data_IF_966875879618
#
_entry.id   IF_966875879618
#
_cell.length_a   1.000
_cell.length_b   1.000
_cell.length_c   1.000
_cell.angle_alpha   90.00
_cell.angle_beta   90.00
_cell.angle_gamma   90.00
#
_symmetry.space_group_name_H-M   'P 1'
#
loop_
_entity.id
_entity.type
_entity.pdbx_description
1 polymer ?
#
# COMPACT_ATOMS: atom_id res chain seq x y z
N UNK A 1 11.55 39.52 -28.10
CA UNK A 1 10.30 38.85 -27.99
C UNK A 1 10.05 37.78 -28.52
N UNK A 2 10.23 37.57 -29.99
CA UNK A 2 10.30 36.71 -30.85
C UNK A 2 11.14 35.48 -30.67
N UNK A 3 12.05 35.62 -29.81
CA UNK A 3 13.02 34.42 -29.57
C UNK A 3 12.01 33.43 -28.90
N UNK A 4 11.46 34.32 -27.75
CA UNK A 4 10.58 33.35 -26.43
C UNK A 4 9.17 32.39 -27.74
N UNK A 5 8.61 33.46 -28.31
CA UNK A 5 7.72 32.87 -29.50
C UNK A 5 8.37 31.94 -30.41
N UNK A 6 9.10 31.91 -30.68
CA UNK A 6 10.28 30.91 -31.38
C UNK A 6 10.33 29.71 -30.77
N UNK A 7 10.73 29.67 -29.95
CA UNK A 7 11.31 28.54 -28.84
C UNK A 7 9.96 28.10 -27.98
N UNK A 8 8.90 28.81 -27.30
CA UNK A 8 7.45 28.48 -27.40
C UNK A 8 6.58 27.20 -28.43
N UNK A 9 6.75 27.73 -29.14
CA UNK A 9 6.51 27.37 -31.11
C UNK A 9 6.73 25.94 -31.13
N UNK A 10 8.46 25.60 -31.02
CA UNK A 10 9.29 24.93 -31.52
C UNK A 10 8.93 23.41 -30.31
N UNK A 11 8.31 23.89 -29.01
CA UNK A 11 8.64 23.26 -28.00
C UNK A 11 6.65 22.52 -28.12
N UNK A 12 5.70 23.38 -28.51
CA UNK A 12 4.52 23.21 -28.70
C UNK A 12 4.54 22.12 -29.63
N UNK A 13 5.06 22.28 -31.29
CA UNK A 13 5.59 21.30 -32.27
C UNK A 13 5.92 19.87 -31.63
N UNK A 14 7.20 20.26 -30.89
CA UNK A 14 7.90 19.14 -30.81
C UNK A 14 7.04 18.29 -29.63
N UNK A 15 5.93 18.40 -28.91
CA UNK A 15 5.47 18.17 -28.19
C UNK A 15 4.08 17.81 -28.86
N UNK A 16 3.70 18.10 -29.53
CA UNK A 16 2.28 17.38 -30.54
C UNK A 16 3.08 16.35 -31.55
N UNK A 17 4.32 16.44 -32.53
CA UNK A 17 4.91 15.35 -33.16
C UNK A 17 5.18 14.18 -31.96
N UNK A 18 5.40 14.58 -30.82
CA UNK A 18 6.01 13.59 -29.71
C UNK A 18 4.37 12.47 -29.18
N UNK A 19 3.40 13.36 -29.26
CA UNK A 19 2.29 13.16 -28.55
C UNK A 19 1.48 11.74 -29.92
N UNK A 20 1.63 12.48 -31.12
CA UNK A 20 1.31 11.89 -32.30
C UNK A 20 2.08 10.82 -32.47
N UNK A 21 3.16 10.45 -32.20
CA UNK A 21 4.32 9.67 -32.25
C UNK A 21 3.72 7.97 -30.69
N UNK A 22 3.58 8.21 -29.78
CA UNK A 22 2.98 8.04 -28.51
C UNK A 22 1.31 7.43 -29.25
N UNK A 23 0.85 8.18 -30.36
CA UNK A 23 -1.01 7.59 -30.27
C UNK A 23 -0.34 6.57 -31.43
N UNK A 24 0.54 6.03 -31.97
CA UNK A 24 0.98 5.09 -33.11
C UNK A 24 1.57 3.86 -32.14
N UNK A 25 0.64 3.22 -31.36
CA UNK A 25 0.83 1.69 -30.93
C UNK A 25 0.64 1.00 -31.81
N UNK A 26 1.48 -0.19 -32.22
CA UNK A 26 1.53 -1.07 -33.62
C UNK A 26 0.26 -1.97 -33.29
N UNK A 27 -0.21 -2.24 -32.08
CA UNK A 27 -1.66 -2.93 -31.75
C UNK A 27 -2.50 -2.35 -31.87
N UNK A 28 -3.70 -2.23 -31.96
CA UNK A 28 -4.54 -2.12 -31.02
C UNK A 28 -5.00 -1.91 -30.27
N UNK A 29 -5.20 -1.15 -29.25
CA UNK A 29 -5.54 -0.91 -27.99
C UNK A 29 -6.70 -1.14 -27.38
N UNK A 30 -6.97 -1.82 -25.89
CA UNK A 30 -8.35 -2.21 -25.79
C UNK A 30 -9.29 -0.58 -25.96
N UNK A 31 -10.33 -0.93 -26.07
CA UNK A 31 -11.01 0.57 -25.70
C UNK A 31 -11.39 1.11 -24.62
N UNK A 32 -11.56 2.64 -24.95
CA UNK A 32 -11.78 3.40 -23.79
C UNK A 32 -12.34 4.82 -24.41
N UNK A 33 -12.18 5.59 -22.93
CA UNK A 33 -12.58 6.88 -23.00
C UNK A 33 -11.10 7.74 -24.24
N UNK A 34 -11.82 8.83 -25.14
CA UNK A 34 -10.60 9.46 -25.76
C UNK A 34 -9.19 10.14 -24.77
N UNK A 35 -8.52 9.82 -25.20
CA UNK A 35 -7.72 10.78 -24.41
C UNK A 35 -7.31 12.17 -24.96
N UNK A 36 -7.21 13.24 -23.62
CA UNK A 36 -6.45 14.45 -23.90
C UNK A 36 -5.47 14.88 -24.44
N UNK A 37 -4.73 15.41 -25.06
CA UNK A 37 -3.65 15.72 -25.17
C UNK A 37 -2.74 16.30 -23.81
N UNK A 38 -1.35 15.75 -23.72
CA UNK A 38 -0.46 15.81 -22.72
C UNK A 38 -1.29 14.98 -21.25
N UNK A 39 -2.43 14.85 -21.13
CA UNK A 39 -2.81 14.53 -20.03
C UNK A 39 -3.44 13.60 -19.97
N UNK A 40 -3.78 12.90 -20.77
CA UNK A 40 -4.46 11.46 -21.33
C UNK A 40 -6.03 11.70 -20.77
N UNK A 41 -6.04 11.00 -19.61
CA UNK A 41 -7.31 10.42 -19.49
C UNK A 41 -7.60 10.64 -17.67
N UNK A 42 -6.77 11.84 -17.69
CA UNK A 42 -6.45 12.22 -15.88
C UNK A 42 -8.00 12.56 -15.18
N UNK A 43 -8.92 12.97 -16.40
CA UNK A 43 -10.32 13.76 -16.02
C UNK A 43 -11.33 12.16 -15.89
N UNK A 44 -10.85 11.34 -16.43
CA UNK A 44 -11.56 9.77 -16.41
C UNK A 44 -11.46 9.16 -15.29
N UNK A 45 -10.51 9.72 -14.51
CA UNK A 45 -9.74 8.54 -12.92
C UNK A 45 -11.21 9.04 -12.24
N UNK A 46 -11.71 7.52 -11.50
CA UNK A 46 -12.44 7.99 -10.09
C UNK A 46 -11.50 8.99 -9.38
N UNK A 47 -12.47 9.38 -8.84
CA UNK A 47 -11.83 10.71 -7.09
C UNK A 47 -12.62 10.45 -6.10
N UNK A 48 -13.71 9.51 -5.76
CA UNK A 48 -14.13 8.94 -4.29
C UNK A 48 -14.31 7.23 -4.77
N UNK A 49 -15.29 7.05 -5.38
CA UNK A 49 -15.50 5.74 -5.35
C UNK A 49 -14.69 4.35 -6.63
N UNK A 50 -13.62 4.44 -6.43
CA UNK A 50 -13.02 3.83 -7.82
C UNK A 50 -13.87 2.53 -8.09
N UNK A 51 -14.40 1.96 -7.22
CA UNK A 51 -14.85 0.86 -7.75
C UNK A 51 -15.84 0.87 -8.44
N UNK A 52 -17.05 1.74 -8.27
CA UNK A 52 -18.29 2.22 -8.53
C UNK A 52 -17.78 2.78 -10.04
N UNK A 53 -16.36 3.77 -10.02
CA UNK A 53 -16.83 4.39 -11.32
C UNK A 53 -15.99 3.31 -12.83
N UNK A 54 -14.62 3.16 -12.16
CA UNK A 54 -14.23 1.93 -13.49
C UNK A 54 -15.11 0.78 -13.82
N UNK A 55 -16.01 0.09 -12.72
CA UNK A 55 -17.52 -0.27 -13.36
C UNK A 55 -18.29 -0.08 -14.28
N UNK A 56 -18.48 1.44 -13.94
CA UNK A 56 -19.08 2.28 -15.12
C UNK A 56 -18.41 2.48 -16.18
N UNK A 57 -17.17 2.68 -16.54
CA UNK A 57 -16.44 2.59 -17.28
C UNK A 57 -16.04 1.09 -18.18
N UNK A 58 -16.15 -0.03 -17.59
CA UNK A 58 -16.45 -1.25 -18.37
C UNK A 58 -17.53 -1.30 -18.54
N UNK A 59 -18.95 -0.78 -18.00
CA UNK A 59 -20.55 -0.77 -18.61
C UNK A 59 -20.46 -0.66 -19.59
N UNK A 60 -19.26 0.58 -20.47
CA UNK A 60 -19.62 1.50 -21.47
C UNK A 60 -18.59 1.40 -22.19
N UNK A 61 -17.51 0.98 -22.26
CA UNK A 61 -16.43 0.73 -23.06
C UNK A 61 -16.21 -0.84 -23.34
N UNK A 62 -16.71 -1.53 -22.43
CA UNK A 62 -16.32 -3.37 -22.58
C UNK A 62 -15.77 -4.11 -21.59
N UNK A 63 -15.20 -4.98 -21.49
CA UNK A 63 -14.87 -6.01 -20.30
C UNK A 63 -13.71 -5.72 -19.74
N UNK A 64 -13.01 -4.73 -21.02
CA UNK A 64 -10.99 -4.48 -20.76
C UNK A 64 -11.62 -3.03 -20.99
N UNK A 65 -11.06 -2.34 -20.32
CA UNK A 65 -10.82 -0.36 -20.91
C UNK A 65 -9.33 0.06 -20.63
N UNK A 66 -8.41 0.33 -21.72
CA UNK A 66 -7.73 0.86 -21.92
C UNK A 66 -7.56 2.57 -21.35
N UNK A 67 -6.90 2.91 -20.09
CA UNK A 67 -6.71 4.30 -19.81
C UNK A 67 -4.89 4.98 -19.99
N UNK A 68 -4.69 5.62 -20.48
CA UNK A 68 -3.70 6.68 -20.19
C UNK A 68 -3.82 7.37 -18.81
N UNK A 69 -2.93 7.73 -18.11
CA UNK A 69 -2.65 8.65 -16.92
C UNK A 69 -1.57 9.52 -17.36
N UNK A 70 -1.49 10.67 -17.65
CA UNK A 70 0.17 11.47 -17.49
C UNK A 70 1.16 10.26 -18.08
N UNK A 71 0.80 9.92 -18.95
CA UNK A 71 1.76 9.29 -19.99
C UNK A 71 1.49 7.56 -19.52
N UNK A 72 1.42 7.88 -18.03
CA UNK A 72 1.12 5.97 -18.16
C UNK A 72 0.11 4.71 -18.68
N UNK A 73 0.61 3.85 -18.94
CA UNK A 73 -0.57 3.19 -19.26
C UNK A 73 -1.01 2.10 -18.26
N UNK A 74 -2.71 2.25 -18.04
CA UNK A 74 -3.23 1.61 -17.22
C UNK A 74 -4.99 0.70 -18.33
N UNK A 75 -5.11 -0.58 -17.25
CA UNK A 75 -5.70 -1.61 -18.17
C UNK A 75 -6.54 -1.76 -16.92
N UNK A 76 -8.22 -1.52 -16.92
CA UNK A 76 -9.15 -1.68 -16.10
C UNK A 76 -9.74 -3.30 -16.58
N UNK A 77 -9.42 -4.59 -15.78
CA UNK A 77 -10.24 -5.38 -16.02
C UNK A 77 -11.76 -5.65 -15.21
N UNK A 78 -12.91 -5.42 -16.71
CA UNK A 78 -14.04 -5.48 -16.08
C UNK A 78 -14.79 -6.80 -15.32
N UNK A 79 -14.28 -7.77 -15.97
CA UNK A 79 -14.90 -9.50 -15.66
C UNK A 79 -13.91 -9.93 -14.72
N UNK A 80 -14.30 -11.08 -14.08
CA UNK A 80 -13.67 -12.05 -13.30
C UNK A 80 -12.88 -12.82 -13.88
N UNK A 81 -13.63 -13.02 -15.38
CA UNK A 81 -12.88 -14.28 -16.25
C UNK A 81 -11.52 -13.39 -16.60
N UNK A 82 -11.20 -12.49 -16.87
CA UNK A 82 -10.10 -11.52 -17.89
C UNK A 82 -9.24 -11.78 -16.48
N UNK A 83 -10.03 -11.36 -15.08
CA UNK A 83 -8.91 -11.11 -14.01
C UNK A 83 -8.13 -12.44 -13.45
N UNK A 84 -8.59 -13.49 -13.88
CA UNK A 84 -8.33 -15.15 -13.63
C UNK A 84 -7.70 -15.40 -14.49
N UNK A 85 -7.61 -15.18 -15.56
CA UNK A 85 -7.05 -15.25 -16.84
C UNK A 85 -5.69 -14.44 -16.86
N UNK A 86 -5.86 -13.08 -16.71
CA UNK A 86 -4.68 -12.47 -16.75
C UNK A 86 -3.51 -12.60 -15.22
N UNK A 87 -4.44 -12.60 -13.96
CA UNK A 87 -3.99 -11.70 -12.47
C UNK A 87 -3.53 -13.67 -12.11
N UNK A 88 -4.53 -14.93 -12.63
CA UNK A 88 -4.21 -16.08 -11.50
C UNK A 88 -3.28 -17.00 -12.76
N UNK A 89 -3.69 -17.58 -13.75
CA UNK A 89 -3.49 -17.66 -15.18
C UNK A 89 -1.69 -17.38 -15.35
N UNK A 90 -1.81 -16.54 -15.67
CA UNK A 90 -0.50 -15.67 -16.11
C UNK A 90 -0.22 -14.94 -14.87
N UNK A 91 0.12 -15.21 -14.09
CA UNK A 91 0.52 -14.59 -12.79
C UNK A 91 2.06 -14.00 -13.29
N UNK A 92 2.95 -15.24 -13.75
CA UNK A 92 4.58 -14.69 -14.28
C UNK A 92 4.33 -13.93 -14.83
N UNK A 93 3.70 -13.29 -15.60
CA UNK A 93 3.80 -12.17 -16.46
C UNK A 93 3.44 -10.89 -15.98
N UNK A 94 2.47 -10.49 -15.06
CA UNK A 94 1.54 -9.76 -14.28
C UNK A 94 1.54 -9.77 -12.79
N UNK A 95 2.30 -10.39 -11.83
CA UNK A 95 3.31 -10.34 -10.61
C UNK A 95 3.51 -9.07 -10.16
N UNK A 96 4.08 -8.57 -11.30
CA UNK A 96 4.82 -6.94 -11.42
C UNK A 96 4.34 -6.14 -10.17
N UNK A 97 5.25 -5.29 -10.00
CA UNK A 97 4.43 -3.94 -8.54
C UNK A 97 4.97 -2.70 -9.59
N UNK A 98 4.50 -1.98 -9.54
CA UNK A 98 4.83 -0.43 -10.39
C UNK A 98 5.73 0.10 -8.95
N UNK A 99 6.57 0.88 -9.30
CA UNK A 99 7.37 1.02 -8.50
C UNK A 99 6.86 2.64 -8.09
N UNK A 100 6.22 3.02 -6.59
CA UNK A 100 6.21 4.49 -5.92
C UNK A 100 7.36 5.00 -5.78
N UNK A 101 7.37 6.18 -5.94
CA UNK A 101 8.60 7.33 -5.89
C UNK A 101 8.45 7.58 -3.95
N UNK A 102 7.26 7.58 -3.58
CA UNK A 102 6.75 8.27 -2.19
C UNK A 102 7.19 6.39 -1.08
N UNK A 103 6.83 5.61 -1.51
CA UNK A 103 7.15 4.20 -0.66
C UNK A 103 8.79 4.33 -0.96
N UNK A 104 9.29 4.24 -1.83
CA UNK A 104 10.42 4.30 -1.88
C UNK A 104 11.97 5.25 -0.83
N UNK A 105 10.91 6.45 -0.85
CA UNK A 105 11.71 7.70 -0.33
C UNK A 105 10.88 7.75 1.18
N UNK A 106 9.96 7.06 1.27
CA UNK A 106 9.35 6.93 2.50
C UNK A 106 9.47 5.63 3.55
N UNK A 107 10.61 4.44 2.84
CA UNK A 107 10.90 3.47 3.78
C UNK A 107 10.35 2.31 4.37
N UNK A 108 9.17 2.34 3.06
CA UNK A 108 8.67 1.11 2.85
C UNK A 108 8.74 0.00 2.08
N UNK A 109 9.90 0.45 1.49
CA UNK A 109 10.28 -0.70 -0.05
C UNK A 109 10.53 -2.13 1.00
N UNK A 110 10.56 -2.46 1.91
CA UNK A 110 11.07 -3.95 2.51
C UNK A 110 9.41 -4.34 2.60
N UNK A 111 8.53 -4.10 2.02
CA UNK A 111 6.88 -4.33 2.56
C UNK A 111 6.64 -5.23 1.44
N UNK A 112 6.37 -6.64 1.69
CA UNK A 112 6.24 -7.96 0.50
C UNK A 112 5.21 -7.23 -0.37
N UNK A 113 4.30 -6.78 -0.11
CA UNK A 113 3.37 -5.81 -1.31
C UNK A 113 3.95 -4.83 -2.38
N UNK A 114 4.56 -4.59 -1.76
CA UNK A 114 5.47 -3.26 -2.51
C UNK A 114 6.65 -3.84 -3.39
N UNK A 115 7.41 -5.18 -2.55
CA UNK A 115 8.59 -5.26 -3.78
C UNK A 115 8.23 -5.96 -5.07
N UNK A 116 8.98 -5.05 -6.03
CA UNK A 116 8.69 -5.73 -7.59
C UNK A 116 9.40 -7.55 -7.89
N UNK A 117 8.41 -8.08 -8.86
CA UNK A 117 9.04 -9.21 -9.14
C UNK A 117 10.21 -9.39 -8.99
N UNK A 118 10.76 -10.25 -8.73
CA UNK A 118 12.41 -10.73 -8.63
C UNK A 118 12.84 -11.23 -8.18
N UNK A 119 13.92 -12.27 -8.15
CA UNK A 119 15.06 -13.07 -6.72
C UNK A 119 14.67 -12.03 -5.49
N UNK A 120 14.68 -10.90 -4.98
CA UNK A 120 15.12 -10.29 -3.89
C UNK A 120 13.25 -10.75 -3.46
N UNK A 121 11.76 -10.71 -3.88
CA UNK A 121 10.39 -10.97 -3.95
C UNK A 121 10.80 -12.66 -3.52
N UNK A 122 11.32 -13.08 -4.76
CA UNK A 122 10.89 -14.64 -4.29
C UNK A 122 11.53 -15.26 -3.13
N UNK A 123 12.41 -14.78 -2.70
CA UNK A 123 13.24 -14.78 -0.95
C UNK A 123 12.08 -14.59 -0.13
N UNK A 124 11.97 -13.65 -0.17
CA UNK A 124 10.84 -13.03 0.55
C UNK A 124 9.90 -13.79 1.09
N UNK A 125 8.97 -13.90 0.02
CA UNK A 125 7.73 -14.94 -0.48
C UNK A 125 7.91 -15.96 0.09
N UNK A 126 9.31 -16.91 0.06
CA UNK A 126 9.27 -18.16 0.25
C UNK A 126 9.91 -18.41 1.94
N UNK A 127 9.88 -17.17 2.57
CA UNK A 127 10.76 -16.78 3.88
C UNK A 127 8.97 -16.63 4.48
N UNK A 128 8.02 -16.26 3.79
CA UNK A 128 6.81 -15.65 4.44
C UNK A 128 6.08 -17.23 4.20
N UNK A 129 6.50 -17.52 2.88
CA UNK A 129 5.30 -18.55 3.29
C UNK A 129 5.56 -20.23 4.16
N UNK A 130 6.75 -19.90 4.55
CA UNK A 130 7.14 -21.45 5.34
C UNK A 130 6.28 -21.20 6.49
N UNK A 131 5.99 -20.17 7.41
CA UNK A 131 4.97 -19.73 8.19
C UNK A 131 3.45 -19.82 8.39
N UNK A 132 3.43 -19.38 7.07
CA UNK A 132 1.97 -18.88 6.60
C UNK A 132 1.11 -20.08 5.52
N UNK A 133 1.84 -20.88 5.64
CA UNK A 133 1.13 -22.34 4.58
C UNK A 133 0.22 -22.90 5.36
N UNK A 134 -0.71 -23.26 4.69
CA UNK A 134 -2.35 -24.10 5.25
C UNK A 134 -1.52 -25.23 6.34
N UNK A 135 -0.67 -25.67 6.11
CA UNK A 135 0.07 -26.82 7.16
C UNK A 135 0.32 -25.62 8.50
N UNK A 136 1.57 -24.99 8.21
CA UNK A 136 1.49 -24.43 9.52
C UNK A 136 0.97 -23.16 10.28
N UNK A 137 0.05 -22.44 9.83
CA UNK A 137 -1.14 -21.68 10.01
C UNK A 137 -1.55 -22.34 10.88
N UNK A 138 -1.81 -23.82 11.03
CA UNK A 138 -2.55 -24.67 12.38
C UNK A 138 -2.25 -24.47 13.72
N UNK A 139 -0.69 -24.02 13.69
CA UNK A 139 -0.23 -24.01 14.79
C UNK A 139 -0.68 -22.56 15.57
N UNK A 140 -1.00 -21.67 14.68
CA UNK A 140 -1.48 -20.62 15.53
C UNK A 140 -2.77 -20.21 15.65
N UNK A 141 -3.50 -21.89 15.59
CA UNK A 141 -4.91 -22.16 16.05
C UNK A 141 -5.32 -21.68 17.21
N UNK A 142 -4.07 -21.55 18.44
CA UNK A 142 -4.45 -21.74 20.09
C UNK A 142 -4.37 -20.31 20.20
N UNK A 143 -3.22 -19.34 19.92
CA UNK A 143 -3.27 -17.97 20.04
C UNK A 143 -4.74 -17.29 19.26
N UNK A 144 -5.11 -17.95 17.88
CA UNK A 144 -6.30 -17.40 17.69
C UNK A 144 -7.67 -17.51 18.30
N UNK A 145 -7.49 -18.94 18.83
CA UNK A 145 -8.52 -18.97 20.09
C UNK A 145 -8.58 -18.18 21.25
N UNK A 146 -7.33 -18.09 21.43
CA UNK A 146 -7.22 -17.02 22.91
C UNK A 146 -7.97 -15.42 22.64
N UNK A 147 -7.46 -14.90 21.03
CA UNK A 147 -8.00 -13.75 21.21
C UNK A 147 -9.02 -13.89 21.06
N UNK A 148 -10.03 -14.56 20.35
CA UNK A 148 -11.15 -14.89 20.18
C UNK A 148 -12.33 -15.36 21.58
N UNK A 149 -11.35 -15.47 22.17
CA UNK A 149 -12.47 -15.40 23.82
C UNK A 149 -12.04 -14.09 24.32
N UNK A 150 -11.15 -13.67 24.53
CA UNK A 150 -10.85 -12.36 24.81
C UNK A 150 -12.03 -11.55 24.15
N UNK A 151 -12.20 -11.76 22.74
CA UNK A 151 -12.91 -10.62 22.02
C UNK A 151 -14.56 -11.20 22.40
N UNK A 152 -14.91 -12.55 22.66
CA UNK A 152 -16.05 -12.62 22.99
C UNK A 152 -16.61 -12.62 24.67
N UNK A 153 -15.52 -12.74 25.74
CA UNK A 153 -15.87 -12.36 27.12
C UNK A 153 -16.34 -10.58 27.00
N UNK A 154 -15.17 -9.16 26.00
CA UNK A 154 -15.44 -8.31 26.11
C UNK A 154 -17.28 -7.93 25.68
N UNK A 155 -17.51 -8.68 24.41
CA UNK A 155 -18.58 -8.85 23.67
C UNK A 155 -19.71 -8.95 24.76
N UNK A 156 -19.44 -10.15 25.75
CA UNK A 156 -20.35 -10.25 26.60
C UNK A 156 -20.65 -9.27 27.66
N UNK A 157 -19.82 -8.45 28.14
CA UNK A 157 -19.93 -7.95 28.95
C UNK A 157 -20.25 -6.09 28.70
N UNK A 158 -20.16 -5.79 27.23
CA UNK A 158 -20.58 -4.71 26.79
C UNK A 158 -21.63 -4.97 25.38
N UNK A 159 -22.79 -5.56 25.14
CA UNK A 159 -23.19 -5.89 24.05
C UNK A 159 -23.32 -5.04 23.19
N UNK A 160 -24.32 -3.75 23.53
CA UNK A 160 -24.66 -2.65 23.14
C UNK A 160 -23.60 -1.93 22.23
N UNK A 161 -22.39 -2.56 22.64
CA UNK A 161 -20.85 -1.73 21.83
C UNK A 161 -20.35 -2.59 20.62
N UNK A 162 -21.17 -3.81 20.31
CA UNK A 162 -20.79 -4.65 19.11
C UNK A 162 -19.83 -3.87 18.54
N UNK A 163 -20.24 -2.87 17.90
CA UNK A 163 -19.78 -2.18 16.37
C UNK A 163 -18.53 -1.67 17.34
N UNK A 164 -18.04 -1.31 18.21
CA UNK A 164 -17.05 -0.82 19.20
C UNK A 164 -16.01 -2.03 19.66
N UNK A 165 -16.69 -3.11 19.78
CA UNK A 165 -15.88 -4.26 20.10
C UNK A 165 -15.21 -4.87 18.73
N UNK A 166 -16.28 -4.88 17.52
CA UNK A 166 -15.81 -5.18 16.50
C UNK A 166 -14.14 -4.57 16.15
N UNK A 167 -14.58 -2.89 15.81
CA UNK A 167 -13.71 -2.06 15.69
C UNK A 167 -12.36 -1.83 16.42
N UNK A 168 -12.57 -2.50 17.87
CA UNK A 168 -11.25 -2.52 18.73
C UNK A 168 -10.72 -3.74 18.15
N UNK A 169 -11.20 -4.60 17.81
CA UNK A 169 -10.54 -6.26 17.23
C UNK A 169 -9.56 -5.78 15.91
N UNK A 170 -10.72 -5.56 14.91
CA UNK A 170 -9.57 -5.09 13.43
C UNK A 170 -9.27 -3.58 13.56
N UNK A 171 -9.53 -2.83 13.94
CA UNK A 171 -8.59 -1.11 13.77
C UNK A 171 -7.34 -1.07 14.09
N UNK A 172 -6.53 -1.27 13.06
CA UNK A 172 -4.89 -0.34 13.58
C UNK A 172 -5.14 0.88 12.70
N UNK A 173 -6.78 1.26 12.54
CA UNK A 173 -6.22 2.76 11.11
C UNK A 173 -7.72 3.17 11.56
N UNK A 174 -8.99 2.73 11.22
CA UNK A 174 -10.16 3.21 11.41
C UNK A 174 -11.06 3.99 12.36
N UNK A 175 -11.07 4.18 13.71
CA UNK A 175 -11.60 4.38 14.51
C UNK A 175 -10.40 5.61 15.26
N UNK A 176 -9.34 5.97 15.09
CA UNK A 176 -9.04 7.05 16.15
C UNK A 176 -8.66 8.14 15.19
N UNK A 177 -8.43 7.80 13.30
CA UNK A 177 -8.16 8.96 12.67
C UNK A 177 -9.67 9.66 12.18
N UNK A 178 -10.70 8.39 12.13
CA UNK A 178 -12.15 8.85 10.98
C UNK A 178 -12.82 9.67 12.25
N UNK A 179 -12.91 9.37 13.85
CA UNK A 179 -13.72 9.71 14.78
C UNK A 179 -13.21 9.94 15.83
N UNK A 180 -12.23 10.41 15.87
CA UNK A 180 -11.36 11.23 17.16
C UNK A 180 -11.80 10.79 18.62
N UNK A 181 -12.20 9.35 18.71
CA UNK A 181 -12.59 8.79 19.87
C UNK A 181 -11.20 8.50 20.68
N UNK A 182 -11.88 9.07 22.20
CA UNK A 182 -10.46 8.77 23.40
C UNK A 182 -10.97 7.29 23.48
N UNK A 183 -10.20 6.48 22.72
CA UNK A 183 -9.99 4.84 23.31
C UNK A 183 -9.03 5.02 24.39
N UNK A 184 -9.58 4.63 25.69
CA UNK A 184 -9.25 4.82 26.60
C UNK A 184 -8.63 3.20 27.41
N UNK A 185 -8.33 1.97 25.99
CA UNK A 185 -7.60 0.97 26.56
C UNK A 185 -7.74 0.11 25.40
N UNK A 186 -6.74 0.05 24.49
CA UNK A 186 -4.99 -0.43 24.62
C UNK A 186 -5.13 -1.70 24.15
N UNK A 187 -3.91 -2.22 22.98
CA UNK A 187 -3.81 -2.88 22.34
C UNK A 187 -5.15 -3.42 21.38
N UNK A 188 -5.02 -3.13 19.80
CA UNK A 188 -6.03 -4.09 18.77
C UNK A 188 -4.71 -4.99 18.80
N UNK A 189 -6.12 -5.83 18.90
CA UNK A 189 -5.85 -7.60 19.46
C UNK A 189 -5.04 -7.99 18.37
N UNK A 190 -5.85 -7.72 16.97
CA UNK A 190 -4.89 -8.07 15.92
C UNK A 190 -3.42 -7.70 15.95
N UNK A 191 -3.08 -6.20 16.13
CA UNK A 191 -1.61 -5.60 16.24
C UNK A 191 -0.88 -7.29 17.56
N UNK A 192 -1.60 -6.88 18.37
CA UNK A 192 -1.01 -8.07 19.37
C UNK A 192 -0.51 -9.65 18.92
N UNK A 193 -1.41 -9.74 18.01
CA UNK A 193 -1.61 -11.16 17.36
C UNK A 193 0.16 -11.12 16.58
N UNK A 194 -0.42 -10.07 16.18
CA UNK A 194 0.72 -9.68 14.70
C UNK A 194 2.31 -9.82 15.26
N UNK A 195 2.70 -9.11 16.44
CA UNK A 195 3.95 -9.13 17.34
C UNK A 195 4.10 -9.83 18.15
N UNK A 196 2.99 -10.74 18.57
CA UNK A 196 3.22 -12.30 19.03
C UNK A 196 3.93 -13.54 17.81
N UNK A 197 3.00 -13.44 16.79
CA UNK A 197 3.44 -14.48 15.95
C UNK A 197 4.63 -13.89 15.07
N UNK A 198 4.90 -12.75 14.89
CA UNK A 198 6.21 -12.31 14.10
C UNK A 198 7.48 -12.05 14.93
N UNK A 199 7.03 -11.86 15.83
CA UNK A 199 8.40 -11.07 17.01
C UNK A 199 8.29 -12.27 18.56
N UNK A 200 7.45 -13.05 18.55
CA UNK A 200 7.21 -13.97 20.25
C UNK A 200 6.78 -12.67 20.79
N UNK A 201 6.26 -11.41 20.50
CA UNK A 201 6.69 -10.02 22.19
C UNK A 201 4.69 -10.44 22.52
N UNK A 202 4.88 -10.51 23.51
CA UNK A 202 3.24 -10.48 24.29
C UNK A 202 2.97 -9.32 24.66
N UNK A 203 2.02 -8.54 24.03
CA UNK A 203 1.34 -7.45 24.18
C UNK A 203 0.23 -7.38 25.23
N UNK A 204 0.69 -6.50 26.35
CA UNK A 204 -0.18 -6.50 27.60
C UNK A 204 -1.09 -5.11 27.30
N UNK A 205 -2.11 -5.21 27.80
CA UNK A 205 -3.34 -3.76 28.41
C UNK A 205 -2.75 -2.83 28.09
N UNK A 206 -1.43 -3.02 28.70
CA UNK A 206 -0.54 -1.75 29.21
C UNK A 206 0.18 -1.03 28.33
N UNK A 207 0.93 -2.14 27.45
CA UNK A 207 2.30 -1.62 26.57
C UNK A 207 1.61 -1.37 25.04
N UNK A 208 1.13 0.18 25.17
CA UNK A 208 0.87 0.78 23.92
C UNK A 208 1.48 0.62 23.02
N UNK A 209 2.73 1.24 23.04
CA UNK A 209 4.06 1.74 22.56
C UNK A 209 3.65 0.74 20.91
N UNK A 210 4.16 -0.70 21.12
CA UNK A 210 3.95 -1.34 19.08
C UNK A 210 2.88 -0.99 19.02
N UNK A 211 2.22 -0.88 19.49
CA UNK A 211 0.44 -0.39 18.65
C UNK A 211 0.36 0.69 18.41
N UNK A 212 0.76 1.50 18.66
CA UNK A 212 1.15 2.68 18.41
C UNK A 212 2.11 2.91 17.17
N UNK A 213 3.27 2.26 17.50
CA UNK A 213 4.50 2.14 16.44
C UNK A 213 3.61 1.90 15.32
N UNK A 214 2.62 0.40 15.40
CA UNK A 214 1.68 -0.40 14.31
C UNK A 214 0.71 0.73 13.54
N UNK A 215 0.12 1.27 14.36
CA UNK A 215 -0.40 2.31 13.78
C UNK A 215 -0.16 3.55 13.14
N UNK A 216 1.08 4.17 13.35
CA UNK A 216 1.67 5.49 12.96
C UNK A 216 2.42 4.90 11.56
N UNK A 217 2.55 3.57 11.72
CA UNK A 217 3.51 3.10 10.59
C UNK A 217 2.27 3.02 9.18
N UNK A 218 1.08 2.33 9.99
CA UNK A 218 0.41 2.35 8.82
C UNK A 218 -0.46 3.71 8.33
N UNK A 219 -0.62 4.38 9.19
CA UNK A 219 -0.94 5.63 8.62
C UNK A 219 -0.15 6.26 7.53
N UNK A 220 1.18 6.58 7.62
CA UNK A 220 2.47 7.06 7.24
C UNK A 220 2.30 6.24 5.85
N UNK A 221 1.85 4.62 5.70
CA UNK A 221 2.16 3.86 4.47
C UNK A 221 0.63 4.53 4.06
N UNK A 222 -0.17 4.11 4.35
CA UNK A 222 -1.51 4.09 3.77
C UNK A 222 -1.36 6.18 3.07
N UNK A 223 -0.94 7.28 3.91
CA UNK A 223 -1.12 8.88 3.71
C UNK A 223 -0.27 8.64 2.04
N UNK A 224 0.93 7.80 2.03
CA UNK A 224 1.93 7.89 0.79
C UNK A 224 1.54 7.61 -0.54
N UNK A 225 0.31 6.58 0.01
CA UNK A 225 -0.55 5.61 -1.36
C UNK A 225 -1.34 6.36 -2.13
N UNK A 226 -1.43 7.38 -1.59
CA UNK A 226 -2.88 7.94 -1.58
C UNK A 226 -3.20 8.63 -3.31
N UNK A 227 -3.83 8.11 -4.25
CA UNK A 227 -3.43 8.11 -5.49
C UNK A 227 -4.36 9.90 -6.10
N UNK A 228 -3.17 10.06 -6.72
CA UNK A 228 -3.10 11.70 -7.13
C UNK A 228 -2.08 12.73 -6.47
N UNK A 229 -1.94 12.29 -5.05
CA UNK A 229 -1.67 12.92 -4.19
C UNK A 229 -0.41 13.76 -4.63
N UNK A 230 0.40 13.05 -4.78
CA UNK A 230 1.84 13.18 -5.07
C UNK A 230 2.50 13.16 -6.42
N UNK A 231 2.71 15.00 -6.91
CA UNK A 231 3.53 14.74 -8.71
C UNK A 231 4.54 13.92 -8.27
N UNK A 232 5.58 13.62 -7.76
CA UNK A 232 6.95 12.74 -7.44
C UNK A 232 6.39 11.29 -8.00
N UNK A 233 5.08 10.81 -7.73
CA UNK A 233 4.25 9.45 -8.52
C UNK A 233 4.74 9.37 -9.91
N UNK A 234 4.29 10.48 -10.83
CA UNK A 234 4.52 10.87 -11.87
C UNK A 234 5.95 11.37 -12.65
N UNK A 235 6.58 11.78 -11.96
CA UNK A 235 7.55 12.57 -12.34
C UNK A 235 8.97 12.64 -11.09
N UNK A 236 9.81 11.34 -11.73
CA UNK A 236 10.50 10.56 -10.97
C UNK A 236 11.78 11.67 -10.78
N UNK A 237 11.88 12.74 -11.43
CA UNK A 237 12.89 14.00 -11.22
C UNK A 237 12.48 14.68 -10.33
N UNK A 238 11.44 14.41 -9.29
CA UNK A 238 11.63 15.58 -8.48
C UNK A 238 11.68 14.80 -7.22
N UNK A 239 11.81 13.67 -7.32
CA UNK A 239 12.57 13.17 -5.99
C UNK A 239 14.24 13.76 -5.53
N UNK A 240 14.46 14.79 -6.42
CA UNK A 240 16.43 15.19 -6.18
C UNK A 240 15.97 16.68 -6.07
N UNK A 241 14.54 17.30 -5.91
CA UNK A 241 14.17 18.75 -5.29
C UNK A 241 14.79 18.89 -4.51
N UNK A 242 15.28 19.77 -3.52
CA UNK A 242 15.50 20.25 -2.44
C UNK A 242 13.89 20.37 -1.63
N UNK A 243 14.39 20.39 -0.54
CA UNK A 243 13.32 20.17 0.73
C UNK A 243 12.82 21.64 1.07
N UNK A 244 13.51 22.57 0.69
CA UNK A 244 13.50 24.14 0.87
C UNK A 244 12.56 24.82 -0.08
N UNK A 245 12.15 24.13 -1.02
CA UNK A 245 11.64 24.80 -2.22
C UNK A 245 10.00 24.82 -2.09
N UNK A 246 9.51 25.44 -2.31
CA UNK A 246 7.93 25.37 -2.53
C UNK A 246 6.69 24.40 -3.18
N UNK A 247 6.19 23.98 -2.05
CA UNK A 247 6.11 23.01 -3.16
C UNK A 247 6.44 20.92 -2.89
N UNK A 248 7.88 21.33 -2.40
CA UNK A 248 8.62 19.70 -2.20
C UNK A 248 8.11 19.30 -0.46
N UNK A 249 6.56 19.48 0.19
CA UNK A 249 6.16 18.92 0.96
C UNK A 249 5.98 17.49 1.16
N UNK A 250 6.25 16.92 -0.23
CA UNK A 250 5.98 15.24 -0.31
C UNK A 250 7.80 14.62 0.31
N UNK A 251 8.55 15.49 0.30
CA UNK A 251 9.74 15.06 0.88
C UNK A 251 9.81 15.21 2.20
N UNK A 252 9.14 16.06 2.66
CA UNK A 252 8.96 15.65 4.50
C UNK A 252 8.00 15.11 4.95
N UNK A 253 6.92 14.93 3.94
CA UNK A 253 5.88 13.47 4.52
C UNK A 253 6.29 11.87 4.37
N UNK A 254 7.41 12.17 3.46
CA UNK A 254 8.07 11.02 3.07
C UNK A 254 9.38 10.99 4.01
N UNK A 255 10.05 11.88 4.71
CA UNK A 255 10.90 11.98 5.32
C UNK A 255 10.26 11.49 7.18
N UNK A 256 9.15 11.96 7.05
CA UNK A 256 7.88 11.64 8.76
C UNK A 256 7.76 10.02 8.54
N UNK A 257 7.26 9.44 7.51
CA UNK A 257 7.06 8.19 6.85
C UNK A 257 8.01 7.15 7.22
N UNK A 258 9.18 7.62 7.07
CA UNK A 258 10.31 7.06 7.15
C UNK A 258 10.73 6.45 8.57
N UNK A 259 10.89 7.72 9.54
CA UNK A 259 10.66 7.49 11.08
C UNK A 259 9.93 6.53 11.26
N UNK A 260 8.23 6.99 10.45
CA UNK A 260 7.65 5.75 11.11
C UNK A 260 7.95 4.35 10.55
N UNK A 261 8.53 4.12 9.32
CA UNK A 261 8.50 2.79 8.92
C UNK A 261 9.80 2.05 9.39
N UNK A 262 10.69 3.10 9.76
CA UNK A 262 11.79 2.30 10.41
C UNK A 262 11.39 1.68 11.88
N UNK A 263 10.87 2.68 12.57
CA UNK A 263 10.19 2.24 13.89
C UNK A 263 9.26 0.83 14.46
N UNK A 264 8.52 0.70 13.18
CA UNK A 264 7.54 -0.43 13.22
C UNK A 264 8.60 -1.75 12.72
N UNK A 265 9.77 -1.69 11.77
CA UNK A 265 10.00 -2.80 12.04
C UNK A 265 11.70 -3.19 12.30
N UNK A 266 12.24 -2.11 12.70
CA UNK A 266 13.60 -1.99 13.65
C UNK A 266 13.33 -2.36 15.61
N UNK A 267 12.48 -1.90 15.60
CA UNK A 267 12.04 -1.76 17.28
C UNK A 267 11.78 -2.99 17.92
N UNK A 268 11.18 -3.73 17.13
CA UNK A 268 10.57 -4.88 17.52
C UNK A 268 11.40 -6.01 17.35
N UNK A 269 12.06 -5.84 16.15
CA UNK A 269 12.81 -6.74 16.06
C UNK A 269 14.08 -7.30 16.63
N UNK A 270 15.03 -5.61 16.97
CA UNK A 270 16.06 -5.27 17.79
C UNK A 270 15.61 -5.93 19.32
N UNK A 271 14.42 -5.43 19.33
CA UNK A 271 13.98 -6.21 20.90
C UNK A 271 14.56 -7.75 20.85
N UNK A 272 13.71 -8.15 19.87
CA UNK A 272 13.57 -9.79 19.85
C UNK A 272 14.97 -10.20 19.76
N UNK A 273 16.13 -9.60 19.05
CA UNK A 273 17.28 -10.34 18.93
C UNK A 273 18.35 -10.21 20.73
N UNK A 274 18.10 -9.10 21.01
CA UNK A 274 18.23 -8.93 22.59
C UNK A 274 17.68 -10.20 23.38
N UNK A 275 16.57 -10.77 23.48
CA UNK A 275 16.23 -11.89 24.15
C UNK A 275 16.53 -13.13 23.70
N UNK A 276 16.69 -13.23 22.46
CA UNK A 276 17.57 -14.49 21.66
C UNK A 276 18.57 -14.65 22.53
N UNK A 277 19.68 -13.65 22.45
CA UNK A 277 21.08 -13.59 22.74
C UNK A 277 20.93 -13.87 24.60
N UNK A 278 19.70 -13.26 25.23
CA UNK A 278 19.80 -13.40 27.15
C UNK A 278 19.39 -14.78 26.95
N UNK A 279 18.15 -15.59 26.48
CA UNK A 279 17.23 -16.83 26.49
C UNK A 279 17.80 -18.32 25.86
N UNK A 280 18.74 -17.88 24.61
CA UNK A 280 18.94 -19.33 24.11
C UNK A 280 17.66 -20.16 23.55
N UNK A 281 16.70 -19.01 23.09
CA UNK A 281 15.35 -19.12 22.52
C UNK A 281 15.01 -18.86 21.12
N UNK A 282 15.09 -19.33 20.09
CA UNK A 282 14.71 -19.29 18.69
C UNK A 282 13.40 -18.75 18.80
N UNK A 283 12.87 -17.20 17.47
CA UNK A 283 11.76 -17.10 17.82
C UNK A 283 10.65 -17.27 16.64
N UNK A 284 9.77 -17.06 16.20
CA UNK A 284 8.49 -17.94 16.07
C UNK A 284 8.37 -17.42 14.71
N UNK A 285 8.71 -16.86 13.55
CA UNK A 285 8.46 -16.45 12.54
C UNK A 285 9.64 -15.69 11.58
N UNK A 286 10.45 -14.33 11.96
CA UNK A 286 11.20 -13.50 11.04
C UNK A 286 12.53 -13.50 11.57
N UNK A 287 13.21 -14.81 11.92
CA UNK A 287 14.75 -14.16 12.53
C UNK A 287 15.76 -15.27 11.42
N UNK A 288 15.07 -14.97 10.12
CA UNK A 288 15.58 -14.89 9.13
C UNK A 288 16.33 -14.23 7.87
#
# INVERSE_FOLDING_TARGET
MSVWLALLSAVIVACLLHYRKSLRSRLPLPPGPRRLPFVGNVFDMPKQYAGADFRALTDKYGDMVYLDVLGKPMLVLGTHDIAHDLLEKRSAIYSDRVQSTMIDLGGFDWVLTMIPYGPWWRRNRRAFHQFFNPNAVVELRSMQRAQVNHFLHRLLSAPDEFSEHIRQYVSIFSVRYIWNIPTNSSASMFAATVMRVAYGIKISESNDEYVKMAEDGLAAFSNLLVPGKYLAEQFLVLRFLPKWIPGAQFLRDAANAKMAAHRVRDVPWSRTLEEMVRSFVLPTCLSC
#
